data_IF_483045457953
#
_entry.id   IF_483045457953
#
_cell.length_a   1.000
_cell.length_b   1.000
_cell.length_c   1.000
_cell.angle_alpha   90.00
_cell.angle_beta   90.00
_cell.angle_gamma   90.00
#
_symmetry.space_group_name_H-M   'P 1'
#
loop_
_entity.id
_entity.type
_entity.pdbx_description
1 polymer ?
#
# COMPACT_ATOMS: atom_id res chain seq x y z
N UNK A 1 -6.64 3.07 16.73
CA UNK A 1 -5.84 2.54 15.99
C UNK A 1 -4.47 1.53 16.51
N UNK A 2 -4.01 0.45 15.42
CA UNK A 2 -3.05 -0.02 15.75
C UNK A 2 -2.20 0.63 14.88
N UNK A 3 -0.44 0.57 15.33
CA UNK A 3 0.61 0.95 14.47
C UNK A 3 1.37 -0.28 13.78
N UNK A 4 1.49 -0.51 12.29
CA UNK A 4 2.69 -1.55 12.19
C UNK A 4 3.24 -1.12 11.03
N UNK A 5 3.98 -1.67 10.34
CA UNK A 5 4.78 -1.59 9.10
C UNK A 5 4.95 -2.42 7.87
N UNK A 6 4.89 -1.96 6.61
CA UNK A 6 5.03 -2.80 5.22
C UNK A 6 6.28 -3.48 5.46
N UNK A 7 6.61 -4.85 5.57
CA UNK A 7 7.35 -5.75 5.59
C UNK A 7 8.40 -5.89 4.62
N UNK A 8 8.11 -5.66 4.07
CA UNK A 8 9.19 -5.56 2.19
C UNK A 8 10.05 -4.55 2.64
N UNK A 9 10.45 -3.75 3.39
CA UNK A 9 11.78 -2.93 3.83
C UNK A 9 13.00 -3.70 4.43
N UNK A 10 12.13 -5.31 5.03
CA UNK A 10 13.72 -5.77 5.82
C UNK A 10 13.13 -7.35 4.98
N UNK A 11 13.80 -7.05 3.42
CA UNK A 11 13.39 -8.38 2.31
C UNK A 11 14.87 -8.94 3.11
N UNK A 12 15.31 -9.18 3.54
CA UNK A 12 16.67 -10.01 3.79
C UNK A 12 16.61 -11.00 5.05
N UNK A 13 15.39 -10.26 6.30
CA UNK A 13 14.95 -11.64 7.15
C UNK A 13 14.01 -11.79 6.94
N UNK A 14 13.21 -13.59 7.20
CA UNK A 14 12.92 -14.21 8.03
C UNK A 14 11.37 -13.30 8.33
N UNK A 15 10.01 -13.76 8.04
CA UNK A 15 8.89 -13.24 8.69
C UNK A 15 9.28 -13.56 10.34
N UNK A 16 9.83 -14.61 10.84
CA UNK A 16 9.90 -14.94 12.60
C UNK A 16 11.41 -13.65 12.82
N UNK A 17 11.87 -13.41 12.12
CA UNK A 17 12.51 -12.24 12.48
C UNK A 17 12.26 -10.72 12.04
N UNK A 18 11.60 -10.33 11.35
CA UNK A 18 10.66 -9.62 11.26
C UNK A 18 9.98 -9.32 12.70
N UNK A 19 9.14 -10.38 12.62
CA UNK A 19 8.17 -10.17 13.73
C UNK A 19 8.75 -10.66 15.44
N UNK A 20 9.69 -10.61 15.47
CA UNK A 20 10.69 -10.87 16.64
C UNK A 20 10.93 -9.28 16.66
N UNK A 21 11.70 -8.73 15.90
CA UNK A 21 11.98 -6.96 16.28
C UNK A 21 10.51 -6.23 16.27
N UNK A 22 9.87 -6.50 15.57
CA UNK A 22 8.45 -5.34 15.54
C UNK A 22 8.18 -5.46 16.86
N UNK A 23 7.54 -6.79 17.35
CA UNK A 23 7.22 -7.11 19.11
C UNK A 23 8.36 -6.27 20.34
N UNK A 24 9.47 -6.82 19.72
CA UNK A 24 10.75 -5.89 20.97
C UNK A 24 10.45 -4.69 20.68
N UNK A 25 10.45 -3.76 19.76
CA UNK A 25 10.22 -2.17 19.18
C UNK A 25 8.90 -1.81 20.03
N UNK A 26 7.95 -2.57 20.12
CA UNK A 26 6.46 -2.28 20.05
C UNK A 26 5.61 -1.97 18.99
N UNK A 27 5.94 -2.21 18.24
CA UNK A 27 4.59 -2.77 16.86
C UNK A 27 3.38 -3.44 17.24
N UNK A 28 2.50 -3.16 16.68
CA UNK A 28 1.67 -4.10 16.99
C UNK A 28 0.62 -4.77 15.68
N UNK A 29 1.21 -4.70 14.90
CA UNK A 29 0.67 -5.66 13.41
C UNK A 29 1.79 -5.26 12.29
N UNK A 30 1.87 -6.16 11.16
CA UNK A 30 2.38 -6.14 9.81
C UNK A 30 1.22 -5.94 9.30
N UNK A 31 2.28 -6.02 8.24
CA UNK A 31 1.27 -5.74 6.94
C UNK A 31 2.51 -6.57 5.72
N UNK A 32 2.07 -7.45 5.74
CA UNK A 32 3.03 -8.85 4.99
C UNK A 32 3.06 -9.08 3.35
N UNK A 33 4.40 -8.65 2.99
CA UNK A 33 4.80 -9.08 1.43
C UNK A 33 4.36 -10.26 1.09
N UNK A 34 3.59 -10.25 0.11
CA UNK A 34 3.64 -11.90 -0.20
C UNK A 34 3.75 -11.77 -2.04
N UNK A 35 5.06 -11.22 -2.36
CA UNK A 35 5.46 -11.24 -4.21
C UNK A 35 5.48 -12.60 -4.15
N UNK A 36 5.54 -12.97 -5.98
CA UNK A 36 5.71 -14.39 -5.88
C UNK A 36 6.86 -14.75 -5.72
N UNK A 37 7.91 -16.24 -4.99
CA UNK A 37 9.03 -16.36 -5.07
C UNK A 37 9.16 -16.96 -6.48
N UNK A 38 10.51 -16.70 -6.27
CA UNK A 38 11.79 -17.47 -7.49
C UNK A 38 12.47 -16.08 -8.35
N UNK A 39 12.06 -14.65 -7.86
CA UNK A 39 12.96 -13.32 -8.04
C UNK A 39 12.85 -13.43 -9.91
N UNK A 40 12.05 -12.55 -10.25
CA UNK A 40 11.82 -11.60 -11.12
C UNK A 40 13.27 -10.08 -10.83
N UNK A 41 13.53 -9.66 -11.93
CA UNK A 41 13.85 -8.17 -10.89
C UNK A 41 13.24 -7.54 -9.84
N UNK A 42 14.01 -7.48 -9.23
CA UNK A 42 13.41 -6.83 -8.11
C UNK A 42 13.58 -4.88 -8.29
N UNK A 43 12.37 -4.64 -8.37
CA UNK A 43 12.25 -2.94 -8.46
C UNK A 43 12.48 -3.01 -6.91
N UNK A 44 13.64 -2.55 -6.05
CA UNK A 44 13.49 -2.08 -4.31
C UNK A 44 12.26 -2.84 -4.02
N UNK A 45 11.59 -2.82 -3.09
CA UNK A 45 10.64 -3.46 -2.18
C UNK A 45 10.15 -4.49 -3.08
N UNK A 46 9.50 -4.28 -4.36
CA UNK A 46 8.94 -5.21 -5.37
C UNK A 46 9.26 -6.65 -5.18
N UNK A 47 8.99 -7.71 -5.54
CA UNK A 47 9.50 -8.66 -5.19
C UNK A 47 10.17 -9.64 -4.22
N UNK A 48 10.12 -9.22 -2.21
CA UNK A 48 9.66 -9.83 -1.55
C UNK A 48 8.85 -10.57 -1.27
N UNK A 49 9.05 -11.53 -0.68
CA UNK A 49 7.85 -12.59 -0.23
C UNK A 49 8.35 -13.00 1.29
N UNK A 50 7.59 -12.77 2.25
CA UNK A 50 7.74 -13.22 3.68
C UNK A 50 6.74 -14.29 3.54
N UNK A 51 5.40 -14.55 3.15
CA UNK A 51 4.85 -15.46 3.07
C UNK A 51 4.71 -16.21 1.80
N UNK A 52 5.23 -17.18 1.12
CA UNK A 52 5.33 -17.23 -0.05
C UNK A 52 3.40 -18.16 0.04
N UNK A 53 2.89 -17.57 -1.25
CA UNK A 53 1.47 -18.09 -0.82
C UNK A 53 1.16 -19.40 -1.65
N UNK A 54 2.17 -20.06 -2.26
CA UNK A 54 2.61 -21.16 -3.01
C UNK A 54 2.81 -22.29 -2.43
N UNK A 55 3.71 -21.72 -1.13
CA UNK A 55 4.55 -23.12 -0.48
C UNK A 55 4.83 -22.24 1.02
N UNK A 56 3.25 -22.20 1.69
CA UNK A 56 3.63 -21.93 3.40
C UNK A 56 2.34 -22.66 3.83
N UNK A 57 2.85 -22.59 5.48
CA UNK A 57 2.08 -23.68 6.14
C UNK A 57 1.14 -22.37 7.56
N UNK A 58 0.24 -22.38 7.23
CA UNK A 58 -0.77 -21.69 8.13
C UNK A 58 -0.62 -21.70 9.37
N UNK A 59 -0.39 -22.64 9.86
CA UNK A 59 -0.18 -23.22 11.30
C UNK A 59 1.17 -22.23 11.80
N UNK A 60 2.76 -22.82 10.94
CA UNK A 60 3.77 -21.79 11.78
C UNK A 60 3.52 -20.53 10.99
N UNK A 61 3.14 -19.93 10.47
CA UNK A 61 2.56 -18.57 10.59
C UNK A 61 2.14 -18.10 11.58
N UNK A 62 0.91 -18.72 12.10
CA UNK A 62 0.31 -18.31 13.25
C UNK A 62 0.65 -18.78 14.49
N UNK A 63 1.82 -19.27 14.47
CA UNK A 63 2.74 -19.80 15.56
C UNK A 63 3.76 -18.45 15.68
N UNK A 64 4.33 -18.39 14.78
CA UNK A 64 4.90 -17.27 14.80
C UNK A 64 4.82 -15.70 15.30
N UNK A 65 3.46 -15.31 14.60
CA UNK A 65 2.11 -14.26 15.13
C UNK A 65 2.36 -14.61 16.61
N UNK A 66 1.22 -15.90 17.33
CA UNK A 66 0.92 -15.59 19.06
C UNK A 66 2.28 -15.36 19.55
N UNK A 67 3.64 -16.33 19.21
CA UNK A 67 4.85 -16.11 19.94
C UNK A 67 5.09 -14.43 20.17
N UNK A 68 4.96 -13.77 19.24
CA UNK A 68 5.19 -12.40 19.40
C UNK A 68 4.58 -11.50 19.69
N UNK A 69 2.97 -12.13 20.13
CA UNK A 69 1.88 -11.01 20.26
C UNK A 69 1.48 -10.26 19.01
N UNK A 70 1.69 -10.69 17.80
CA UNK A 70 1.36 -9.21 16.51
C UNK A 70 0.32 -10.37 15.86
N UNK A 71 -0.37 -9.04 15.41
CA UNK A 71 -1.44 -9.67 14.06
C UNK A 71 -0.76 -9.16 13.13
N UNK A 72 -1.40 -9.76 11.85
CA UNK A 72 -1.32 -9.63 9.98
C UNK A 72 -2.46 -8.51 9.99
N UNK A 73 -2.30 -7.71 9.52
CA UNK A 73 -3.57 -6.38 9.09
C UNK A 73 -3.57 -6.55 7.85
N UNK A 74 -2.94 -6.66 7.22
CA UNK A 74 -2.67 -6.90 5.84
C UNK A 74 -1.81 -7.90 4.92
N UNK A 75 -2.36 -8.36 3.49
CA UNK A 75 -1.17 -8.92 2.62
C UNK A 75 -0.87 -7.99 1.96
N UNK A 76 0.29 -8.15 1.46
CA UNK A 76 0.63 -7.16 0.26
C UNK A 76 1.14 -7.71 -1.04
N UNK A 77 0.58 -7.09 -2.15
CA UNK A 77 1.02 -7.57 -3.34
C UNK A 77 0.06 -6.71 -4.20
N UNK A 78 0.81 -5.60 -4.86
CA UNK A 78 1.21 -4.38 -5.56
C UNK A 78 1.42 -4.32 -6.86
N UNK A 79 0.42 -5.71 -7.65
CA UNK A 79 1.27 -5.50 -9.17
C UNK A 79 -0.10 -4.50 -9.71
N UNK A 80 0.45 -4.74 -11.62
CA UNK A 80 -0.46 -4.06 -12.54
C UNK A 80 -1.49 -4.54 -12.78
N UNK A 81 -2.62 -4.72 -11.77
CA UNK A 81 -4.07 -5.45 -12.73
C UNK A 81 -4.42 -5.07 -13.32
N UNK A 82 -4.45 -4.67 -14.45
CA UNK A 82 -4.84 -3.81 -15.43
C UNK A 82 -3.90 -3.49 -17.15
N UNK A 83 -2.76 -4.57 -16.72
CA UNK A 83 -1.33 -4.44 -17.17
C UNK A 83 -2.01 -4.55 -18.56
N UNK A 84 -1.51 -3.81 -19.58
CA UNK A 84 -2.08 -3.92 -21.44
C UNK A 84 -1.68 -5.64 -21.76
N UNK A 85 -0.38 -6.22 -21.44
CA UNK A 85 -0.06 -7.63 -21.77
C UNK A 85 -1.27 -8.47 -20.84
N UNK A 86 -2.04 -9.45 -21.99
CA UNK A 86 -3.24 -10.22 -21.10
C UNK A 86 -2.57 -11.41 -20.78
N UNK A 87 -1.35 -11.86 -20.98
CA UNK A 87 -0.71 -13.16 -20.27
C UNK A 87 -0.03 -12.58 -19.10
N UNK A 88 0.56 -11.65 -18.90
CA UNK A 88 1.07 -10.88 -17.80
C UNK A 88 0.02 -10.21 -16.59
N UNK A 89 -1.33 -10.17 -17.33
CA UNK A 89 -2.34 -9.48 -16.65
C UNK A 89 -3.15 -10.68 -15.78
N UNK A 90 -3.12 -11.75 -16.53
CA UNK A 90 -3.61 -12.92 -16.37
C UNK A 90 -2.84 -13.83 -15.13
N UNK A 91 -1.68 -13.57 -15.12
CA UNK A 91 -0.38 -14.23 -14.36
C UNK A 91 -0.52 -13.12 -12.88
N UNK A 92 -0.70 -11.90 -12.75
CA UNK A 92 -0.95 -11.41 -11.44
C UNK A 92 -1.98 -11.66 -11.26
N UNK A 93 -3.40 -11.32 -11.99
CA UNK A 93 -4.73 -11.70 -11.29
C UNK A 93 -4.38 -12.85 -10.96
N UNK A 94 -4.05 -14.13 -11.11
CA UNK A 94 -3.81 -14.92 -10.58
C UNK A 94 -3.34 -15.16 -9.39
N UNK A 95 -1.96 -14.73 -9.46
CA UNK A 95 -1.77 -14.53 -7.85
C UNK A 95 -2.12 -13.52 -7.01
N UNK A 96 -3.11 -12.59 -7.18
CA UNK A 96 -3.74 -11.93 -6.33
C UNK A 96 -4.76 -12.86 -5.74
N UNK A 97 -5.51 -13.45 -6.19
CA UNK A 97 -6.07 -14.63 -6.04
C UNK A 97 -5.75 -15.45 -5.31
N UNK A 98 -4.46 -16.04 -5.23
CA UNK A 98 -3.70 -16.80 -4.17
C UNK A 98 -3.47 -15.95 -2.89
N UNK A 99 -3.05 -14.58 -3.06
CA UNK A 99 -3.10 -13.95 -1.56
C UNK A 99 -4.30 -13.75 -0.94
N UNK A 100 -5.30 -13.65 -2.02
CA UNK A 100 -6.86 -13.59 -1.31
C UNK A 100 -7.15 -14.98 -0.30
N UNK A 101 -6.86 -16.16 -1.46
CA UNK A 101 -7.32 -17.11 -0.74
C UNK A 101 -6.48 -17.14 0.59
N UNK A 102 -4.78 -17.40 0.85
CA UNK A 102 -3.95 -16.91 1.82
C UNK A 102 -4.26 -16.09 2.98
N UNK A 103 -5.18 -14.78 2.63
CA UNK A 103 -5.41 -13.95 3.56
C UNK A 103 -6.30 -15.01 3.96
N UNK A 104 -7.50 -15.17 3.62
CA UNK A 104 -8.73 -15.87 4.26
C UNK A 104 -8.53 -16.91 4.74
N UNK A 105 -7.25 -18.03 4.80
CA UNK A 105 -6.87 -19.12 5.78
C UNK A 105 -6.29 -18.20 6.71
N UNK A 106 -5.66 -17.51 7.06
CA UNK A 106 -4.86 -17.38 7.77
C UNK A 106 -5.57 -16.49 8.51
N UNK A 107 -7.34 -15.66 8.08
CA UNK A 107 -8.23 -14.66 8.90
C UNK A 107 -7.24 -13.51 9.14
N UNK A 108 -6.94 -12.85 8.16
CA UNK A 108 -6.51 -11.95 7.62
C UNK A 108 -7.65 -11.22 6.74
N UNK A 109 -7.72 -9.69 7.66
CA UNK A 109 -8.91 -9.05 7.25
C UNK A 109 -8.77 -8.72 5.79
N UNK A 110 -7.80 -7.94 5.03
CA UNK A 110 -7.58 -7.59 4.04
C UNK A 110 -6.12 -7.76 3.30
N UNK A 111 -6.92 -7.62 1.62
CA UNK A 111 -5.47 -7.76 0.78
C UNK A 111 -5.28 -6.31 0.30
N UNK A 112 -3.50 -5.66 0.37
CA UNK A 112 -3.28 -4.17 -0.36
C UNK A 112 -2.69 -4.94 -1.57
N UNK A 113 -3.57 -3.86 -2.46
CA UNK A 113 -3.02 -4.17 -3.62
C UNK A 113 -3.00 -2.79 -4.76
N UNK A 114 -2.65 -2.68 -5.99
CA UNK A 114 -3.25 -1.69 -6.86
C UNK A 114 -4.33 -2.29 -7.93
N UNK A 115 -5.21 -1.06 -8.25
CA UNK A 115 -5.89 -1.48 -9.63
C UNK A 115 -5.26 -1.77 -11.00
N UNK A 116 -4.21 -0.89 -10.81
CA UNK A 116 -3.40 -0.89 -12.15
C UNK A 116 -3.56 -0.16 -12.99
N UNK A 117 -2.79 -0.12 -14.35
CA UNK A 117 -3.49 0.87 -15.28
C UNK A 117 -3.18 0.84 -16.40
N UNK A 118 -3.38 0.61 -17.93
CA UNK A 118 -2.51 0.59 -19.32
C UNK A 118 -2.54 2.39 -19.51
N UNK A 119 -1.15 2.54 -19.10
CA UNK A 119 -0.77 4.36 -19.42
C UNK A 119 -0.78 4.63 -20.67
N UNK A 120 -0.52 3.78 -21.97
CA UNK A 120 -0.64 4.46 -23.36
C UNK A 120 -2.26 4.69 -23.46
N UNK A 121 -3.10 4.07 -22.61
CA UNK A 121 -4.69 4.21 -23.28
C UNK A 121 -5.60 5.64 -22.39
N UNK A 122 -6.07 6.04 -22.87
CA UNK A 122 -6.98 7.18 -22.30
C UNK A 122 -8.29 6.50 -21.13
N UNK A 123 -7.95 7.39 -19.43
CA UNK A 123 -8.94 6.99 -18.34
C UNK A 123 -10.27 6.36 -18.80
N UNK A 124 -10.75 6.56 -19.92
CA UNK A 124 -12.06 5.74 -20.08
C UNK A 124 -12.06 4.32 -20.24
N UNK A 125 -11.12 4.34 -21.51
CA UNK A 125 -10.61 2.55 -21.89
C UNK A 125 -10.44 1.90 -20.23
N UNK A 126 -9.54 2.65 -19.42
CA UNK A 126 -8.90 2.07 -17.94
C UNK A 126 -10.16 2.26 -17.85
N UNK A 127 -11.01 2.66 -17.03
CA UNK A 127 -12.47 2.49 -16.22
C UNK A 127 -13.12 1.18 -17.34
N UNK A 128 -13.53 1.35 -18.66
CA UNK A 128 -13.61 -0.06 -18.94
C UNK A 128 -13.38 -1.29 -18.42
N UNK A 129 -12.00 -1.03 -18.79
CA UNK A 129 -11.58 -2.50 -18.36
C UNK A 129 -11.44 -3.01 -17.10
N UNK A 130 -11.31 -1.99 -15.88
CA UNK A 130 -11.62 -2.16 -14.59
C UNK A 130 -13.25 -2.34 -14.57
N UNK A 131 -14.15 -2.33 -15.20
CA UNK A 131 -15.42 -2.65 -15.34
C UNK A 131 -15.64 -4.06 -15.73
N UNK A 132 -14.64 -4.98 -16.58
CA UNK A 132 -14.70 -5.73 -16.83
C UNK A 132 -13.95 -6.73 -16.02
N UNK A 133 -12.68 -6.46 -15.12
CA UNK A 133 -11.73 -7.58 -14.39
C UNK A 133 -12.21 -7.20 -12.66
N UNK A 134 -12.37 -6.14 -12.28
CA UNK A 134 -12.17 -6.21 -10.82
C UNK A 134 -13.21 -6.89 -10.48
N UNK A 135 -14.45 -6.39 -10.70
CA UNK A 135 -15.75 -6.66 -10.18
C UNK A 135 -15.45 -8.75 -9.60
N UNK A 136 -15.17 -9.17 -10.35
CA UNK A 136 -14.96 -10.99 -10.43
C UNK A 136 -14.10 -10.56 -9.31
N UNK A 137 -12.54 -9.91 -9.53
CA UNK A 137 -11.44 -9.89 -8.32
C UNK A 137 -11.75 -10.01 -6.91
N UNK A 138 -12.83 -8.65 -6.85
CA UNK A 138 -13.33 -8.44 -5.42
C UNK A 138 -14.73 -9.22 -5.02
N UNK A 139 -15.17 -9.66 -5.48
CA UNK A 139 -16.54 -10.89 -5.27
C UNK A 139 -15.60 -12.02 -4.95
N UNK A 140 -14.58 -12.55 -5.62
CA UNK A 140 -13.59 -13.41 -4.61
C UNK A 140 -12.96 -13.37 -3.77
N UNK A 141 -12.77 -12.16 -3.51
CA UNK A 141 -12.34 -11.78 -2.05
C UNK A 141 -13.85 -11.73 -0.97
N UNK A 142 -14.35 -10.79 -1.45
CA UNK A 142 -15.18 -10.79 -0.48
C UNK A 142 -16.40 -12.23 -0.34
N UNK A 143 -16.89 -13.01 -0.67
CA UNK A 143 -17.06 -14.26 -0.69
C UNK A 143 -16.30 -14.87 0.22
N UNK A 144 -15.36 -14.91 0.70
CA UNK A 144 -14.58 -15.49 1.48
C UNK A 144 -13.76 -14.45 3.07
N UNK A 145 -14.97 -13.50 3.02
CA UNK A 145 -14.49 -12.63 4.22
C UNK A 145 -13.26 -11.55 4.03
N UNK A 146 -12.60 -11.44 3.22
CA UNK A 146 -11.75 -10.55 2.95
C UNK A 146 -11.76 -9.33 2.26
N UNK A 147 -11.29 -8.26 2.42
CA UNK A 147 -11.45 -6.54 1.94
C UNK A 147 -10.35 -6.94 0.91
N UNK A 148 -10.48 -6.02 -0.13
CA UNK A 148 -9.42 -5.81 -1.05
C UNK A 148 -8.96 -3.98 -0.91
N UNK A 149 -8.17 -3.80 -0.36
CA UNK A 149 -7.45 -2.11 -0.57
C UNK A 149 -6.75 -1.80 -1.36
N UNK A 150 -7.03 -0.63 -2.19
CA UNK A 150 -6.34 -0.44 -3.51
C UNK A 150 -5.59 0.43 -2.78
N UNK A 151 -4.30 0.83 -3.11
CA UNK A 151 -3.66 2.03 -2.79
C UNK A 151 -3.30 3.20 -3.53
N UNK A 152 -3.34 4.32 -3.26
CA UNK A 152 -3.90 5.62 -4.17
C UNK A 152 -2.66 6.11 -4.98
N UNK A 153 -1.18 5.26 -4.75
CA UNK A 153 -0.04 5.73 -5.57
C UNK A 153 -0.19 5.74 -6.96
N UNK A 154 0.18 6.63 -7.75
CA UNK A 154 -0.12 6.77 -9.01
C UNK A 154 0.70 6.17 -10.26
N UNK A 155 1.88 5.61 -9.49
CA UNK A 155 2.84 4.69 -9.70
C UNK A 155 3.44 5.17 -11.42
N UNK A 156 4.27 6.40 -10.96
CA UNK A 156 4.88 7.51 -11.80
C UNK A 156 6.32 8.18 -11.24
N UNK A 157 7.16 7.00 -11.53
CA UNK A 157 8.71 7.10 -10.80
C UNK A 157 9.66 7.51 -12.24
N UNK A 158 9.29 7.01 -13.70
CA UNK A 158 10.11 7.67 -14.81
C UNK A 158 9.08 8.38 -15.91
N UNK A 159 9.72 9.08 -16.43
CA UNK A 159 9.47 8.98 -18.11
C UNK A 159 8.53 8.01 -18.85
N UNK A 160 9.31 7.00 -18.26
CA UNK A 160 8.53 5.64 -19.48
C UNK A 160 7.03 5.19 -19.15
N UNK A 161 6.77 5.88 -17.70
CA UNK A 161 5.35 5.79 -16.59
C UNK A 161 4.47 6.93 -17.17
N UNK A 162 5.02 7.90 -17.73
CA UNK A 162 4.02 8.56 -17.75
C UNK A 162 3.65 9.26 -19.54
N UNK A 163 2.32 9.69 -19.68
CA UNK A 163 1.27 10.31 -18.48
C UNK A 163 0.33 9.81 -17.26
N UNK A 164 -0.08 8.56 -17.60
CA UNK A 164 -1.09 7.76 -17.18
C UNK A 164 -0.48 7.24 -15.63
N UNK A 165 0.77 6.84 -15.29
CA UNK A 165 1.19 5.97 -14.65
C UNK A 165 0.85 4.80 -14.32
N UNK A 166 1.52 3.65 -13.98
CA UNK A 166 0.70 2.19 -13.88
C UNK A 166 -0.24 1.93 -13.08
N UNK A 167 -1.07 3.09 -12.18
CA UNK A 167 -2.07 2.90 -11.22
C UNK A 167 -3.22 3.65 -11.61
N UNK A 168 -4.26 3.28 -11.19
CA UNK A 168 -6.03 4.31 -11.74
C UNK A 168 -6.02 5.11 -10.57
N UNK A 169 -5.73 4.61 -9.69
CA UNK A 169 -6.38 4.88 -8.45
C UNK A 169 -6.09 6.61 -7.70
N UNK A 170 -5.32 7.27 -8.37
CA UNK A 170 -4.52 7.83 -7.51
C UNK A 170 -5.80 9.57 -7.20
N UNK A 171 -6.77 9.33 -7.46
CA UNK A 171 -7.31 10.65 -7.23
C UNK A 171 -8.61 10.14 -7.16
N UNK A 172 -9.31 11.50 -5.95
CA UNK A 172 -10.76 11.57 -5.59
C UNK A 172 -11.95 11.18 -6.88
N UNK A 173 -11.92 11.54 -8.02
CA UNK A 173 -12.90 11.55 -8.79
C UNK A 173 -12.80 9.93 -9.68
N UNK A 174 -11.51 9.53 -9.75
CA UNK A 174 -11.14 8.44 -10.05
C UNK A 174 -11.97 7.30 -9.07
N UNK A 175 -11.55 7.29 -7.71
CA UNK A 175 -12.01 6.47 -6.73
C UNK A 175 -13.39 6.20 -6.96
N UNK A 176 -14.25 8.08 -7.22
CA UNK A 176 -16.05 7.77 -6.87
C UNK A 176 -16.38 6.61 -7.96
N UNK A 177 -15.55 6.89 -9.28
CA UNK A 177 -16.11 6.07 -10.70
C UNK A 177 -15.67 4.59 -10.30
N UNK A 178 -14.64 3.87 -9.29
CA UNK A 178 -14.33 2.88 -8.70
C UNK A 178 -15.18 2.44 -8.09
N UNK A 179 -15.62 2.92 -7.22
CA UNK A 179 -16.96 2.99 -5.89
C UNK A 179 -18.41 2.55 -6.52
N UNK A 180 -18.76 3.30 -7.52
CA UNK A 180 -19.97 3.68 -8.25
C UNK A 180 -19.80 2.24 -9.45
N UNK A 181 -18.74 1.47 -9.86
CA UNK A 181 -19.02 0.64 -10.54
C UNK A 181 -18.69 -1.05 -9.66
N UNK A 182 -18.23 -0.78 -8.40
CA UNK A 182 -17.74 -1.59 -7.02
C UNK A 182 -19.02 -1.09 -6.22
N UNK A 183 -19.64 -1.17 -5.48
CA UNK A 183 -20.27 -0.33 -4.33
C UNK A 183 -20.33 -1.47 -3.10
N UNK A 184 -19.77 -2.69 -3.46
CA UNK A 184 -19.15 -3.45 -2.35
C UNK A 184 -18.11 -2.90 -1.16
N UNK A 185 -18.55 -2.99 -0.23
CA UNK A 185 -18.09 -2.05 0.95
C UNK A 185 -16.86 -3.22 1.92
N UNK A 186 -16.73 -4.08 0.69
CA UNK A 186 -15.26 -4.47 0.92
C UNK A 186 -14.28 -3.92 -0.07
N UNK A 187 -14.91 -3.57 -0.84
CA UNK A 187 -13.56 -2.79 -1.92
C UNK A 187 -13.03 -1.62 -1.34
N UNK A 188 -11.72 -0.84 -1.35
CA UNK A 188 -12.09 0.49 -0.57
C UNK A 188 -10.37 0.66 -0.77
N UNK A 189 -9.71 1.74 -0.22
CA UNK A 189 -8.69 2.46 -0.19
C UNK A 189 -7.57 1.65 0.93
N UNK A 190 -6.35 2.10 0.51
CA UNK A 190 -5.67 1.78 1.40
C UNK A 190 -4.79 3.33 0.96
N UNK A 191 -5.09 4.44 1.63
CA UNK A 191 -4.69 5.32 1.71
C UNK A 191 -3.16 5.73 2.46
N UNK A 192 -2.22 6.58 1.37
CA UNK A 192 -1.59 6.89 1.33
C UNK A 192 -1.70 8.35 1.32
N UNK A 193 -1.03 8.99 2.19
CA UNK A 193 -0.90 10.53 2.13
C UNK A 193 -0.08 11.48 1.44
N UNK A 194 0.88 10.86 1.54
CA UNK A 194 1.95 11.02 0.83
C UNK A 194 1.95 11.35 -0.70
N UNK A 195 0.70 10.50 -1.32
CA UNK A 195 0.46 10.49 -2.68
C UNK A 195 -0.54 11.89 -2.99
N UNK A 196 -1.33 11.83 -2.09
CA UNK A 196 -2.32 13.13 -2.11
C UNK A 196 -1.77 14.72 -1.92
N UNK A 197 -0.33 14.40 -0.90
CA UNK A 197 0.72 15.37 -1.10
C UNK A 197 1.56 15.70 -2.41
N UNK A 198 1.72 14.77 -3.13
CA UNK A 198 2.17 14.79 -4.24
C UNK A 198 1.43 15.67 -4.97
N UNK A 199 0.47 15.26 -5.59
CA UNK A 199 -0.96 15.27 -6.44
C UNK A 199 -1.41 16.63 -5.98
N UNK A 200 -1.08 17.30 -4.40
CA UNK A 200 -2.07 18.60 -4.18
C UNK A 200 -3.41 18.46 -3.92
N UNK A 201 -3.64 17.05 -3.62
CA UNK A 201 -5.16 16.70 -2.97
C UNK A 201 -5.02 16.64 -1.56
N UNK A 202 -5.66 17.96 -1.15
CA UNK A 202 -6.23 18.27 0.16
C UNK A 202 -6.41 17.04 1.35
N UNK A 203 -5.65 15.79 1.55
CA UNK A 203 -5.63 14.74 2.33
C UNK A 203 -7.25 15.03 3.51
N UNK A 204 -7.31 15.94 3.81
CA UNK A 204 -8.35 16.24 5.11
C UNK A 204 -9.78 15.67 4.31
N UNK A 205 -10.14 16.76 3.30
CA UNK A 205 -10.68 16.63 2.92
C UNK A 205 -11.30 15.28 2.03
N UNK A 206 -10.44 14.39 2.10
CA UNK A 206 -10.46 13.42 0.63
C UNK A 206 -10.73 12.29 2.14
N UNK A 207 -10.19 12.12 2.88
CA UNK A 207 -10.26 11.30 4.43
C UNK A 207 -11.96 11.56 4.96
N UNK A 208 -12.17 12.83 4.56
CA UNK A 208 -13.67 13.31 4.95
C UNK A 208 -15.06 12.46 4.00
N UNK A 209 -14.44 12.55 2.49
CA UNK A 209 -15.66 12.27 1.17
C UNK A 209 -15.03 11.06 1.09
N UNK A 210 -14.56 10.41 1.83
CA UNK A 210 -14.59 8.47 1.23
C UNK A 210 -14.02 8.10 2.63
N UNK A 211 -14.21 8.52 3.74
CA UNK A 211 -13.81 7.50 5.17
C UNK A 211 -14.45 6.47 5.25
N UNK A 212 -15.50 5.95 4.63
CA UNK A 212 -16.54 4.89 4.83
C UNK A 212 -15.98 4.06 3.66
N UNK A 213 -14.92 4.46 3.17
CA UNK A 213 -14.26 3.37 1.82
C UNK A 213 -12.57 3.15 2.37
N UNK A 214 -12.09 3.35 3.12
CA UNK A 214 -11.10 3.18 3.86
C UNK A 214 -10.64 2.64 4.77
N UNK A 215 -10.11 1.47 4.33
CA UNK A 215 -10.19 -0.03 4.55
C UNK A 215 -8.54 -0.22 5.55
N UNK A 216 -7.82 0.93 4.92
CA UNK A 216 -6.11 0.34 5.71
C UNK A 216 -5.48 1.62 5.03
N UNK A 217 -4.24 1.96 6.02
CA UNK A 217 -3.68 3.35 5.59
C UNK A 217 -2.16 2.83 5.52
N UNK A 218 -1.71 3.68 4.70
CA UNK A 218 0.18 3.95 4.63
C UNK A 218 0.49 4.94 4.87
N UNK A 219 1.45 5.24 5.74
CA UNK A 219 2.28 5.89 6.46
C UNK A 219 3.42 6.34 5.67
N UNK A 220 3.41 6.72 4.73
CA UNK A 220 4.51 7.24 3.81
C UNK A 220 4.70 8.90 3.77
N UNK A 221 5.31 9.85 4.23
CA UNK A 221 5.51 11.00 4.08
C UNK A 221 6.40 11.48 2.72
N UNK A 222 6.31 12.75 2.50
CA UNK A 222 6.84 13.12 1.44
C UNK A 222 7.19 14.67 1.43
N UNK A 223 8.64 14.91 0.76
CA UNK A 223 9.54 16.13 0.48
C UNK A 223 9.09 16.43 -0.44
N UNK A 224 8.62 18.14 -0.99
CA UNK A 224 8.50 18.36 -2.21
C UNK A 224 10.16 19.19 -2.09
N UNK A 225 11.11 19.01 -2.95
CA UNK A 225 12.10 19.63 -3.82
C UNK A 225 11.54 21.08 -4.63
N UNK A 226 11.32 22.39 -3.69
CA UNK A 226 11.01 23.19 -4.19
C UNK A 226 11.60 23.73 -5.02
N UNK A 227 13.21 23.89 -5.71
CA UNK A 227 13.76 24.03 -6.85
C UNK A 227 14.07 22.42 -8.20
N UNK A 228 13.73 21.45 -7.51
CA UNK A 228 13.32 20.56 -8.21
C UNK A 228 11.60 21.24 -9.33
N UNK A 229 10.92 21.33 -8.47
CA UNK A 229 9.41 21.65 -8.68
C UNK A 229 9.62 23.08 -9.44
N UNK A 230 10.59 23.97 -9.23
CA UNK A 230 11.12 25.26 -10.35
C UNK A 230 11.35 25.10 -11.49
N UNK A 231 12.06 23.69 -11.34
CA UNK A 231 12.68 23.41 -12.72
C UNK A 231 11.89 22.85 -13.61
N UNK A 232 11.25 22.02 -13.28
CA UNK A 232 10.44 20.40 -13.75
C UNK A 232 8.66 20.86 -13.86
N UNK A 233 8.53 21.75 -12.85
CA UNK A 233 7.33 22.14 -13.22
C UNK A 233 5.85 21.02 -12.89
N UNK A 234 4.46 21.00 -12.14
CA UNK A 234 3.80 19.87 -12.23
C UNK A 234 3.34 18.92 -13.26
N UNK A 235 3.61 19.29 -14.53
CA UNK A 235 3.39 18.56 -15.49
C UNK A 235 4.83 17.48 -16.00
N UNK A 236 5.96 17.55 -14.92
CA UNK A 236 6.65 16.52 -15.26
C UNK A 236 6.16 15.34 -14.44
N UNK A 237 5.18 15.11 -13.67
CA UNK A 237 4.22 14.05 -12.70
C UNK A 237 5.05 14.09 -11.35
N UNK A 238 5.24 14.92 -11.15
CA UNK A 238 6.45 14.11 -9.54
C UNK A 238 8.11 14.08 -10.04
N UNK A 239 8.33 13.71 -11.42
CA UNK A 239 9.81 13.45 -11.83
C UNK A 239 10.47 14.84 -11.73
N UNK A 240 11.54 14.14 -10.80
CA UNK A 240 12.71 15.38 -10.16
C UNK A 240 12.43 16.80 -8.92
N UNK A 241 11.47 16.01 -8.82
CA UNK A 241 11.17 17.34 -7.18
C UNK A 241 10.35 16.89 -6.09
N UNK A 242 9.78 14.98 -6.09
CA UNK A 242 8.74 14.50 -5.23
C UNK A 242 10.33 13.31 -4.81
N UNK A 243 9.77 13.48 -3.27
CA UNK A 243 10.94 12.53 -2.68
C UNK A 243 10.18 11.90 -1.56
N UNK A 244 10.16 10.69 -1.42
CA UNK A 244 9.36 10.01 -0.41
C UNK A 244 10.37 10.40 0.36
N UNK A 245 9.80 9.92 1.87
CA UNK A 245 10.38 10.15 3.07
C UNK A 245 9.70 9.13 3.99
N UNK A 246 10.57 9.11 5.39
CA UNK A 246 9.63 8.52 6.49
C UNK A 246 8.90 9.67 7.08
N UNK A 247 7.60 9.00 7.93
CA UNK A 247 6.46 10.01 8.54
C UNK A 247 7.60 10.99 9.36
N UNK A 248 7.21 12.09 9.84
CA UNK A 248 8.07 13.19 10.22
C UNK A 248 9.20 13.55 9.26
N UNK A 249 9.51 13.55 8.43
CA UNK A 249 10.11 14.33 7.40
C UNK A 249 10.00 15.04 6.17
N UNK A 250 8.79 14.36 5.68
CA UNK A 250 8.07 15.16 4.47
C UNK A 250 7.17 16.56 4.96
N UNK A 251 5.92 16.71 4.17
CA UNK A 251 4.94 17.78 4.55
C UNK A 251 3.28 17.49 4.73
N UNK A 252 3.34 15.76 5.21
CA UNK A 252 2.41 15.44 5.79
C UNK A 252 2.09 16.01 7.48
N UNK A 253 1.16 16.37 7.36
CA UNK A 253 0.67 16.49 9.07
C UNK A 253 -0.04 15.46 9.61
N UNK A 254 1.21 14.92 10.21
CA UNK A 254 0.17 13.59 10.85
C UNK A 254 -0.63 13.28 12.02
N UNK A 255 -0.59 14.93 12.58
CA UNK A 255 -1.43 15.06 13.94
C UNK A 255 -3.42 15.17 13.36
N UNK A 256 -3.03 15.96 11.82
CA UNK A 256 -3.82 16.21 11.38
C UNK A 256 -4.69 15.22 10.86
N UNK A 257 -3.87 14.05 10.06
CA UNK A 257 -4.12 12.85 9.15
C UNK A 257 -4.76 11.84 10.67
N UNK A 258 -4.15 11.71 11.62
CA UNK A 258 -4.36 11.02 12.30
C UNK A 258 -5.83 11.30 13.34
N UNK A 259 -6.07 12.78 13.25
CA UNK A 259 -7.58 13.29 14.34
C UNK A 259 -8.63 13.21 12.60
N UNK A 260 -8.28 13.35 11.65
CA UNK A 260 -9.16 13.23 10.50
C UNK A 260 -9.55 11.69 9.86
N UNK A 261 -8.66 10.82 10.54
CA UNK A 261 -9.05 9.50 10.64
C UNK A 261 -10.51 9.41 11.55
N UNK A 262 -9.90 9.61 12.64
CA UNK A 262 -10.67 9.72 13.85
C UNK A 262 -12.21 10.27 13.75
N UNK A 263 -12.16 11.48 13.17
CA UNK A 263 -13.46 11.93 13.18
C UNK A 263 -13.87 11.20 11.99
N UNK A 264 -13.67 10.07 10.89
CA UNK A 264 -14.53 9.53 10.28
C UNK A 264 -14.75 8.25 10.96
N UNK A 265 -14.33 7.70 11.97
CA UNK A 265 -14.69 6.65 12.53
C UNK A 265 -13.59 5.65 12.23
N UNK A 266 -12.26 5.93 11.42
CA UNK A 266 -11.65 4.96 11.30
C UNK A 266 -10.64 4.11 12.26
N UNK A 267 -10.87 3.00 12.86
CA UNK A 267 -9.73 2.65 14.12
C UNK A 267 -9.40 1.42 13.43
N UNK A 268 -8.68 1.56 12.36
CA UNK A 268 -7.48 0.17 11.74
C UNK A 268 -6.65 0.65 11.84
N UNK A 269 -5.76 0.29 10.85
CA UNK A 269 -4.27 0.47 11.22
C UNK A 269 -3.43 1.33 10.11
N UNK A 270 -2.04 1.87 10.67
CA UNK A 270 -1.50 3.06 10.34
C UNK A 270 -0.24 1.88 10.07
N UNK A 271 0.22 1.72 8.85
CA UNK A 271 1.60 0.88 8.18
C UNK A 271 2.42 1.69 7.82
N UNK A 272 3.49 1.88 8.39
CA UNK A 272 4.38 2.70 7.93
C UNK A 272 5.15 1.72 6.61
N UNK A 273 5.07 2.48 5.42
CA UNK A 273 5.62 2.26 4.11
C UNK A 273 7.00 3.19 3.92
N UNK A 274 8.19 2.02 4.52
CA UNK A 274 9.39 2.96 4.24
C UNK A 274 10.13 2.87 2.47
N UNK A 275 10.16 4.32 2.07
CA UNK A 275 10.70 4.31 1.12
C UNK A 275 12.06 5.46 0.80
N UNK A 276 12.20 5.99 2.00
CA UNK A 276 13.15 6.97 2.32
C UNK A 276 14.85 6.41 1.97
N UNK A 277 15.08 6.75 0.95
CA UNK A 277 16.21 6.39 0.43
C UNK A 277 17.93 6.41 1.61
N UNK A 278 17.19 7.73 2.09
CA UNK A 278 18.21 8.20 3.12
C UNK A 278 18.75 7.03 4.47
N UNK A 279 17.73 6.03 4.75
CA UNK A 279 17.57 5.17 5.30
C UNK A 279 17.57 3.49 4.86
N UNK A 280 17.86 3.62 3.62
CA UNK A 280 17.74 2.27 3.03
C UNK A 280 19.56 1.82 2.85
N UNK A 281 19.57 0.43 2.45
CA UNK A 281 21.25 -0.30 2.03
C UNK A 281 21.71 -0.61 2.76
N UNK A 282 21.10 -1.01 4.47
CA UNK A 282 21.59 -1.14 5.20
C UNK A 282 20.55 -1.87 6.15
N UNK A 283 20.69 -2.72 7.13
CA UNK A 283 18.95 -3.17 7.81
C UNK A 283 19.05 -2.31 8.75
N UNK A 284 20.16 -2.06 9.85
CA UNK A 284 19.98 -1.05 10.67
C UNK A 284 19.59 0.02 10.32
N UNK A 285 19.89 0.53 9.43
CA UNK A 285 19.79 1.53 9.04
C UNK A 285 17.78 1.54 8.68
N UNK A 286 17.22 0.64 7.84
CA UNK A 286 16.00 0.98 7.18
C UNK A 286 15.23 0.43 8.74
N UNK A 287 15.57 -0.10 9.75
CA UNK A 287 15.21 -0.02 11.36
C UNK A 287 15.17 0.66 12.14
N UNK A 288 16.39 1.93 11.72
CA UNK A 288 16.17 2.91 12.27
C UNK A 288 15.30 4.44 11.97
N UNK A 289 15.01 4.11 10.58
CA UNK A 289 14.23 4.52 9.95
C UNK A 289 12.56 4.32 10.41
N UNK A 290 12.31 2.85 10.19
CA UNK A 290 11.41 2.75 11.18
C UNK A 290 10.96 3.37 12.37
N UNK A 291 12.25 3.21 13.29
CA UNK A 291 11.97 3.62 14.63
C UNK A 291 11.56 5.06 14.87
N UNK A 292 12.26 5.76 13.85
CA UNK A 292 12.13 7.14 13.52
C UNK A 292 10.52 7.82 13.29
N UNK A 293 10.14 7.03 12.14
CA UNK A 293 8.60 7.18 11.93
C UNK A 293 7.19 6.43 13.20
N UNK A 294 7.67 5.36 13.74
CA UNK A 294 7.15 4.94 15.15
C UNK A 294 7.11 6.10 16.35
N UNK A 295 7.99 6.91 16.63
CA UNK A 295 8.57 7.92 17.66
C UNK A 295 7.74 8.95 17.13
N UNK A 296 7.47 9.16 15.86
CA UNK A 296 6.40 10.38 14.96
C UNK A 296 5.07 10.12 15.52
N UNK A 297 4.84 8.70 14.95
CA UNK A 297 2.85 8.37 14.71
C UNK A 297 2.28 7.71 16.38
N UNK A 298 3.33 6.65 16.81
CA UNK A 298 2.89 5.74 18.36
C UNK A 298 2.34 7.11 19.23
N UNK A 299 2.87 8.77 19.38
CA UNK A 299 2.33 9.44 20.41
C UNK A 299 0.62 10.16 19.84
N UNK A 300 0.43 9.51 18.54
CA UNK A 300 -0.78 10.24 18.19
C UNK A 300 -2.08 9.25 17.68
N UNK A 301 -1.65 7.77 18.17
CA UNK A 301 -2.79 6.93 18.00
C UNK A 301 -2.74 6.62 19.31
N UNK A 302 -4.30 6.83 19.87
CA UNK A 302 -4.82 6.61 21.19
C UNK A 302 -5.93 5.13 20.77
#
# INVERSE_FOLDING_TARGET
MKLGFLTAALQDLTLEEVAAWAAAVGFETLEVACWPGGGGERRRYAGVTHIDVDDYDAGSVRDVLDRHGLEISSLAYYPNNLHPDEAHRAEVNGHLRKVIDAAAKLGVPTVGTFVGNDKDRPLPENLERFRAIWPDLVSHATSQGVQVAVENCPMLFSYDEWPGGNNLAWSPAIWAELFEAIPDSGFGLNLDPSHLVWLQIDVERAIRDFGARILHTHAKDLEIDRDGLYRNGTLSGGIGWQVPRLPGLGEVSWPRFVAALSAVGYDGVISIEHEDRRFEGDEELVKRGFLLARNVLRPLIV
#
